data_IF_703519669215
#
_entry.id   IF_703519669215
#
_cell.length_a   1.000
_cell.length_b   1.000
_cell.length_c   1.000
_cell.angle_alpha   90.00
_cell.angle_beta   90.00
_cell.angle_gamma   90.00
#
_symmetry.space_group_name_H-M   'P 1'
#
loop_
_entity.id
_entity.type
_entity.pdbx_description
1 polymer ?
#
# COMPACT_ATOMS: atom_id res chain seq x y z
N UNK A 1 -10.67 13.03 -0.13
CA UNK A 1 -10.43 11.66 -0.18
C UNK A 1 -9.86 11.81 0.72
N UNK A 2 -9.31 10.36 1.57
CA UNK A 2 -8.22 9.77 2.47
C UNK A 2 -7.40 8.92 1.97
N UNK A 3 -5.88 9.16 2.29
CA UNK A 3 -5.09 8.01 1.30
C UNK A 3 -5.36 6.92 2.50
N UNK A 4 -4.96 5.72 1.95
CA UNK A 4 -4.26 4.54 2.96
C UNK A 4 -3.10 4.65 3.24
N UNK A 5 -3.14 3.92 4.45
CA UNK A 5 -1.82 3.29 5.13
C UNK A 5 -1.84 1.90 5.50
N UNK A 6 -0.78 1.41 4.14
CA UNK A 6 -0.28 -0.14 4.56
C UNK A 6 0.65 -0.37 5.45
N UNK A 7 0.46 -1.29 6.93
CA UNK A 7 1.11 -1.58 7.42
C UNK A 7 2.86 -2.49 6.69
N UNK A 8 3.92 -2.56 7.00
CA UNK A 8 5.13 -3.39 6.39
C UNK A 8 5.57 -4.04 7.43
N UNK A 9 6.22 -5.53 6.92
CA UNK A 9 6.70 -6.07 7.90
C UNK A 9 8.25 -5.10 8.41
N UNK A 10 7.94 -4.72 9.75
CA UNK A 10 9.21 -4.02 10.56
C UNK A 10 10.82 -4.94 11.03
N UNK A 11 10.08 -6.87 10.54
CA UNK A 11 11.17 -7.74 10.89
C UNK A 11 12.00 -7.74 9.79
N UNK A 12 11.32 -7.39 8.00
CA UNK A 12 11.50 -7.57 6.75
C UNK A 12 12.94 -7.10 6.10
N UNK A 13 13.70 -8.49 5.99
CA UNK A 13 15.36 -8.09 5.34
C UNK A 13 15.53 -7.66 4.03
N UNK A 14 16.91 -6.64 3.38
CA UNK A 14 16.75 -6.55 2.98
C UNK A 14 16.32 -7.57 0.95
N UNK A 15 16.27 -7.36 0.43
CA UNK A 15 15.33 -7.95 -0.71
C UNK A 15 14.12 -8.50 -0.72
N UNK A 16 13.51 -8.55 0.64
CA UNK A 16 11.97 -9.13 1.02
C UNK A 16 11.00 -7.60 0.00
N UNK A 17 10.02 -8.58 -0.02
CA UNK A 17 8.79 -7.74 -1.18
C UNK A 17 7.44 -7.45 -0.05
N UNK A 18 6.63 -6.87 -0.70
CA UNK A 18 5.32 -6.64 -0.37
C UNK A 18 4.42 -6.28 -2.02
N UNK A 19 3.65 -7.01 -2.40
CA UNK A 19 2.82 -7.07 -3.29
C UNK A 19 1.77 -6.39 -2.79
N UNK A 20 1.18 -5.05 -3.09
CA UNK A 20 0.03 -4.02 -2.79
C UNK A 20 -0.91 -4.24 -4.11
N UNK A 21 -2.16 -4.93 -3.47
CA UNK A 21 -2.77 -4.47 -4.96
C UNK A 21 -4.11 -3.71 -4.30
N UNK A 22 -4.57 -2.97 -5.13
CA UNK A 22 -5.68 -2.31 -5.17
C UNK A 22 -6.41 -1.71 -6.53
N UNK A 23 -7.67 -1.31 -6.07
CA UNK A 23 -8.13 -1.06 -6.90
C UNK A 23 -8.74 0.86 -7.29
N UNK A 24 -8.09 1.50 -8.80
CA UNK A 24 -8.41 2.69 -8.63
C UNK A 24 -9.49 3.15 -9.10
N UNK A 25 -10.15 4.54 -9.09
CA UNK A 25 -10.98 5.13 -9.01
C UNK A 25 -12.35 4.96 -10.59
N UNK A 26 -11.53 4.16 -11.21
CA UNK A 26 -11.78 3.95 -12.80
C UNK A 26 -12.14 2.48 -12.98
N UNK A 27 -11.98 2.26 -11.39
CA UNK A 27 -11.76 0.50 -11.59
C UNK A 27 -10.40 -0.13 -12.32
N UNK A 28 -9.60 0.02 -12.19
CA UNK A 28 -8.37 -0.48 -12.88
C UNK A 28 -7.95 -0.91 -11.33
N UNK A 29 -7.46 -2.31 -11.46
CA UNK A 29 -6.73 -3.00 -10.66
C UNK A 29 -5.48 -2.75 -10.62
N UNK A 30 -4.73 -2.32 -9.89
CA UNK A 30 -3.24 -2.19 -9.60
C UNK A 30 -2.40 -3.32 -8.66
N UNK A 31 -1.36 -3.81 -9.42
CA UNK A 31 0.07 -4.45 -8.25
C UNK A 31 1.38 -3.71 -8.19
N UNK A 32 1.31 -3.07 -6.85
CA UNK A 32 2.85 -2.34 -7.08
C UNK A 32 3.59 -3.26 -6.11
N UNK A 33 4.66 -3.71 -5.86
CA UNK A 33 5.64 -4.21 -5.39
C UNK A 33 6.90 -2.84 -4.94
N UNK A 34 6.79 -3.41 -3.49
CA UNK A 34 7.65 -2.67 -2.31
C UNK A 34 8.88 -3.35 -2.20
N UNK A 35 9.68 -2.68 -2.36
CA UNK A 35 10.81 -3.88 -2.36
C UNK A 35 12.04 -3.84 -0.84
N UNK A 36 12.30 -4.07 0.23
CA UNK A 36 13.13 -3.78 1.14
C UNK A 36 14.67 -3.54 0.85
N UNK A 37 14.99 -2.37 0.52
CA UNK A 37 16.33 -1.81 0.40
C UNK A 37 17.19 -1.41 2.26
N UNK A 38 17.97 -0.76 2.06
CA UNK A 38 18.89 -0.39 2.87
C UNK A 38 18.29 0.96 3.47
N UNK A 39 17.70 1.42 2.84
CA UNK A 39 17.02 2.86 3.25
C UNK A 39 15.90 2.84 3.94
N UNK A 40 14.94 1.80 3.84
CA UNK A 40 13.23 1.94 3.65
C UNK A 40 12.88 0.34 2.34
N UNK A 41 11.66 1.07 1.52
CA UNK A 41 11.27 0.41 0.42
C UNK A 41 11.10 1.03 -0.40
N UNK A 42 11.47 0.57 -1.44
CA UNK A 42 11.36 0.85 -3.04
C UNK A 42 10.26 0.45 -3.51
N UNK A 43 9.75 1.72 -4.44
CA UNK A 43 8.37 1.30 -5.40
C UNK A 43 8.36 0.83 -6.70
N UNK A 44 8.04 -0.58 -7.05
CA UNK A 44 8.13 -0.68 -8.52
C UNK A 44 7.14 0.46 -9.33
N UNK A 45 6.40 1.50 -8.53
CA UNK A 45 5.41 2.45 -9.22
C UNK A 45 5.22 3.72 -8.26
N UNK A 46 6.45 4.28 -7.85
CA UNK A 46 6.39 5.28 -7.09
C UNK A 46 5.04 6.72 -7.20
N UNK A 47 4.65 6.43 -9.07
CA UNK A 47 3.26 7.55 -8.87
C UNK A 47 2.04 6.88 -8.21
N UNK A 48 2.03 5.33 -8.51
CA UNK A 48 0.87 5.01 -7.70
C UNK A 48 0.98 4.81 -5.71
N UNK A 49 1.89 4.49 -5.57
CA UNK A 49 2.53 4.36 -4.15
C UNK A 49 4.28 5.04 -4.35
N UNK A 50 4.16 6.21 -3.00
CA UNK A 50 5.68 6.66 -3.22
C UNK A 50 6.95 5.53 -2.85
N UNK A 51 7.97 5.77 -2.84
CA UNK A 51 9.01 4.88 -1.66
C UNK A 51 8.57 5.60 -0.65
N UNK A 52 8.91 4.66 0.67
CA UNK A 52 8.84 4.98 2.08
C UNK A 52 10.16 4.49 3.01
N UNK A 53 10.43 5.40 3.93
CA UNK A 53 11.47 5.12 4.62
C UNK A 53 11.39 4.40 6.07
N UNK A 54 9.83 3.93 6.04
CA UNK A 54 10.02 3.01 7.19
C UNK A 54 9.04 1.99 7.11
N UNK A 55 8.20 1.97 7.82
CA UNK A 55 7.36 0.36 7.87
C UNK A 55 6.08 0.33 7.32
N UNK A 56 5.95 1.65 6.42
CA UNK A 56 4.53 2.14 6.37
C UNK A 56 4.55 2.50 4.93
N UNK A 57 3.34 2.03 3.80
CA UNK A 57 3.43 2.50 2.66
C UNK A 57 2.12 3.36 2.72
N UNK A 58 1.77 4.29 1.52
CA UNK A 58 1.03 4.89 1.75
C UNK A 58 0.30 5.22 0.04
N UNK A 59 -0.81 5.10 0.21
CA UNK A 59 -1.62 5.14 -1.04
C UNK A 59 -1.99 6.02 -1.10
N UNK A 60 -1.88 7.53 -2.24
CA UNK A 60 -2.79 8.70 -2.15
C UNK A 60 -3.99 8.35 -2.76
N UNK A 61 -4.64 9.21 -2.26
CA UNK A 61 -6.20 9.49 -2.29
C UNK A 61 -6.70 9.23 -3.84
N UNK A 62 -6.44 10.02 -4.20
CA UNK A 62 -6.38 9.70 -5.86
C UNK A 62 -6.15 8.77 -6.63
N UNK A 63 -5.29 7.44 -6.01
CA UNK A 63 -4.70 6.56 -6.61
C UNK A 63 -5.85 5.24 -6.44
N UNK A 64 -6.70 5.38 -5.37
CA UNK A 64 -7.35 4.57 -4.65
C UNK A 64 -9.02 4.81 -4.73
N UNK A 65 -9.88 3.36 -5.31
CA UNK A 65 -10.70 3.34 -5.41
C UNK A 65 -11.71 4.12 -3.24
N UNK A 66 -12.66 4.61 -3.68
CA UNK A 66 -13.17 4.68 -2.16
C UNK A 66 -14.41 2.89 -2.11
N UNK A 67 -14.08 2.87 -0.31
CA UNK A 67 -14.37 1.79 0.30
C UNK A 67 -13.93 0.28 -0.69
N UNK A 68 -12.72 0.85 -1.40
CA UNK A 68 -12.22 -0.71 -1.89
C UNK A 68 -11.50 -1.31 -1.09
N UNK A 69 -11.03 -3.02 -0.76
CA UNK A 69 -10.09 -3.25 -0.57
C UNK A 69 -8.51 -3.06 -0.72
N UNK A 70 -7.70 -2.83 -0.52
CA UNK A 70 -6.19 -3.08 -0.48
C UNK A 70 -5.68 -4.75 0.30
N UNK A 71 -5.20 -5.05 -0.73
CA UNK A 71 -4.44 -6.19 -0.42
C UNK A 71 -2.77 -6.00 0.00
N UNK A 72 -2.22 -6.41 1.00
CA UNK A 72 -0.89 -6.57 1.03
C UNK A 72 -0.24 -7.92 1.11
N UNK A 73 0.50 -8.50 0.06
CA UNK A 73 0.81 -9.83 0.37
C UNK A 73 2.96 -9.72 0.65
N UNK A 74 3.52 -10.27 1.66
CA UNK A 74 4.96 -10.36 1.60
C UNK A 74 5.34 -11.44 1.00
N UNK A 75 6.68 -11.58 0.90
CA UNK A 75 7.32 -12.70 0.05
C UNK A 75 9.34 -12.08 0.34
N UNK A 76 9.64 -13.57 0.98
CA UNK A 76 11.23 -13.57 1.07
C UNK A 76 11.58 -13.53 -0.50
N UNK A 77 13.20 -13.55 -0.33
CA UNK A 77 13.90 -13.70 -1.65
C UNK A 77 14.04 -15.28 -2.48
N UNK A 78 13.58 -16.11 -1.08
CA UNK A 78 13.29 -17.83 -1.35
C UNK A 78 12.33 -17.91 -2.02
N UNK A 79 11.34 -16.94 -2.02
CA UNK A 79 9.80 -17.41 -2.33
C UNK A 79 8.47 -18.05 -1.32
N UNK A 80 8.86 -17.90 -0.10
CA UNK A 80 8.11 -18.19 0.88
C UNK A 80 7.03 -16.48 0.74
N UNK A 81 5.65 -16.90 0.93
CA UNK A 81 4.73 -15.51 0.74
C UNK A 81 4.13 -15.87 2.37
N UNK A 82 3.98 -14.79 2.54
CA UNK A 82 3.10 -14.97 3.91
C UNK A 82 0.97 -15.15 3.76
N UNK A 83 0.67 -15.02 4.59
CA UNK A 83 -0.73 -14.55 4.93
C UNK A 83 -1.28 -13.43 4.16
N UNK A 84 -2.41 -12.99 2.92
CA UNK A 84 -2.87 -12.23 2.93
C UNK A 84 -3.40 -10.96 3.95
N UNK A 85 -2.54 -9.97 3.84
CA UNK A 85 -3.33 -8.66 5.13
C UNK A 85 -4.43 -7.15 4.13
N UNK A 86 -4.98 -7.48 4.80
CA UNK A 86 -6.39 -6.86 4.17
C UNK A 86 -6.28 -5.49 4.60
N UNK A 87 -6.58 -4.31 4.26
CA UNK A 87 -6.75 -2.69 4.85
C UNK A 87 -8.28 -1.94 3.34
N UNK A 88 -9.31 -1.64 4.40
CA UNK A 88 -10.49 -1.51 3.64
C UNK A 88 -9.70 0.68 2.99
N UNK A 89 -9.70 1.00 2.09
CA UNK A 89 -10.01 2.14 2.01
C UNK A 89 -11.20 3.09 2.31
N UNK A 90 -11.05 4.07 3.33
CA UNK A 90 -12.13 4.78 3.67
C UNK A 90 -12.20 5.93 2.69
N UNK A 91 -13.72 6.25 2.44
CA UNK A 91 -14.04 7.70 2.16
C UNK A 91 -13.77 8.89 3.21
N UNK A 92 -13.54 9.93 2.25
CA UNK A 92 -13.32 11.22 3.52
C UNK A 92 -14.91 12.03 3.34
N UNK A 93 -15.34 11.46 4.38
CA UNK A 93 -16.45 12.07 5.04
C UNK A 93 -16.04 13.62 4.72
N UNK A 94 -16.45 14.43 3.97
CA UNK A 94 -16.79 15.83 3.92
C UNK A 94 -17.54 15.97 5.14
N UNK A 95 -16.64 16.35 6.64
CA UNK A 95 -17.76 16.96 7.54
C UNK A 95 -17.47 18.50 7.18
N UNK A 96 -18.51 18.93 6.50
CA UNK A 96 -18.68 20.36 6.62
C UNK A 96 -19.44 20.65 7.78
N UNK A 97 -18.33 20.69 8.30
CA UNK A 97 -18.39 21.56 10.41
C UNK A 97 -18.99 22.97 10.14
N UNK A 98 -20.62 23.36 9.33
CA UNK A 98 -21.26 24.27 9.48
C UNK A 98 -21.71 24.46 11.08
N UNK A 99 -21.32 25.94 11.65
CA UNK A 99 -21.39 26.44 12.75
C UNK A 99 -20.52 26.01 13.49
#
# INVERSE_FOLDING_TARGET
MVSVSVELPGDANKGDTVDVTFEDEKGGKHTVTLEKGDNGWTSSDPTLIPDSTGDKATIPADNVKDNSEVTGVAKDPSGNESDPSTVTSKTDVFTNSEY
#
